data_IF_456657153484
#
_entry.id   IF_456657153484
#
_cell.length_a   1.000
_cell.length_b   1.000
_cell.length_c   1.000
_cell.angle_alpha   90.00
_cell.angle_beta   90.00
_cell.angle_gamma   90.00
#
_symmetry.space_group_name_H-M   'P 1'
#
loop_
_entity.id
_entity.type
_entity.pdbx_description
1 polymer ?
#
# COMPACT_ATOMS: atom_id res chain seq x y z
N UNK A 1 -62.24 6.62 -50.39
CA UNK A 1 -61.90 8.28 -49.74
C UNK A 1 -60.46 8.47 -48.90
N UNK A 2 -59.35 8.80 -49.40
CA UNK A 2 -58.36 9.47 -48.66
C UNK A 2 -56.98 8.23 -48.32
N UNK A 3 -56.12 8.49 -48.86
CA UNK A 3 -54.59 8.00 -48.29
C UNK A 3 -54.39 8.65 -46.89
N UNK A 4 -53.42 7.81 -46.30
CA UNK A 4 -52.04 8.49 -45.65
C UNK A 4 -50.99 6.99 -45.65
N UNK A 5 -49.75 6.83 -46.27
CA UNK A 5 -48.86 6.58 -45.90
C UNK A 5 -47.73 7.63 -44.47
N UNK A 6 -47.28 6.97 -43.16
CA UNK A 6 -46.50 7.07 -42.39
C UNK A 6 -45.65 5.99 -42.01
N UNK A 7 -44.23 6.13 -41.55
CA UNK A 7 -42.93 5.81 -42.13
C UNK A 7 -42.32 4.49 -41.64
N UNK A 8 -41.27 3.94 -41.91
CA UNK A 8 -40.46 2.88 -41.31
C UNK A 8 -39.77 3.80 -39.88
N UNK A 9 -40.11 3.36 -38.91
CA UNK A 9 -39.22 3.88 -37.72
C UNK A 9 -37.85 3.02 -37.74
N UNK A 10 -36.98 3.65 -38.51
CA UNK A 10 -35.47 3.44 -37.86
C UNK A 10 -34.64 3.70 -36.54
N UNK A 11 -34.85 2.81 -35.82
CA UNK A 11 -34.38 3.12 -34.41
C UNK A 11 -32.68 2.74 -34.41
N UNK A 12 -32.53 3.64 -34.27
CA UNK A 12 -30.92 3.77 -34.85
C UNK A 12 -30.52 3.27 -32.82
N UNK A 13 -29.75 2.27 -32.50
CA UNK A 13 -29.50 1.44 -31.89
C UNK A 13 -27.48 2.17 -31.36
N UNK A 14 -27.82 3.42 -30.91
CA UNK A 14 -26.53 4.21 -30.45
C UNK A 14 -25.70 3.23 -28.88
N UNK A 15 -24.55 2.31 -29.72
CA UNK A 15 -23.61 1.84 -28.62
C UNK A 15 -22.82 3.03 -28.34
N UNK A 16 -23.25 3.07 -27.06
CA UNK A 16 -22.28 3.97 -25.70
C UNK A 16 -21.36 3.11 -26.00
N UNK A 17 -20.09 3.14 -26.51
CA UNK A 17 -18.68 2.65 -26.23
C UNK A 17 -18.41 3.40 -25.01
N UNK A 18 -18.26 3.12 -23.55
CA UNK A 18 -17.50 3.87 -22.55
C UNK A 18 -16.11 3.04 -23.16
N UNK A 19 -15.26 4.73 -23.32
CA UNK A 19 -13.81 4.65 -23.19
C UNK A 19 -13.47 4.83 -21.99
N UNK A 20 -13.57 3.70 -20.77
CA UNK A 20 -12.49 4.06 -19.58
C UNK A 20 -11.36 4.35 -19.51
N UNK A 21 -11.25 5.81 -19.66
CA UNK A 21 -9.89 6.66 -19.12
C UNK A 21 -9.29 5.89 -18.19
N UNK A 22 -8.40 5.04 -18.10
CA UNK A 22 -7.85 4.43 -16.59
C UNK A 22 -6.87 6.08 -16.08
N UNK A 23 -7.57 6.60 -15.05
CA UNK A 23 -7.30 7.75 -14.22
C UNK A 23 -6.28 6.83 -13.62
N UNK A 24 -5.07 7.30 -12.87
CA UNK A 24 -4.85 7.46 -11.72
C UNK A 24 -5.65 7.31 -10.66
N UNK A 25 -6.01 5.81 -9.92
CA UNK A 25 -7.05 5.76 -8.87
C UNK A 25 -6.85 6.97 -7.87
N UNK A 26 -7.38 8.52 -7.51
CA UNK A 26 -7.03 9.02 -7.01
C UNK A 26 -7.73 9.05 -5.92
N UNK A 27 -7.11 9.41 -4.74
CA UNK A 27 -7.54 8.36 -3.10
C UNK A 27 -8.69 10.00 -2.49
N UNK A 28 -9.71 9.59 -1.61
CA UNK A 28 -11.02 10.76 -1.80
C UNK A 28 -10.39 11.47 -0.59
N UNK A 29 -11.05 12.83 -0.35
CA UNK A 29 -10.45 13.74 -0.01
C UNK A 29 -10.33 13.98 1.39
N UNK A 30 -11.13 12.96 2.20
CA UNK A 30 -10.94 12.42 3.98
C UNK A 30 -9.36 12.06 3.68
N UNK A 31 -8.98 11.16 2.78
CA UNK A 31 -7.69 9.94 2.72
C UNK A 31 -6.78 11.26 2.51
N UNK A 32 -6.52 12.01 1.72
CA UNK A 32 -5.95 13.18 1.02
C UNK A 32 -5.23 14.14 2.29
N UNK A 33 -6.61 14.63 3.08
CA UNK A 33 -6.42 15.54 4.28
C UNK A 33 -5.74 15.28 5.22
N UNK A 34 -5.60 13.80 5.77
CA UNK A 34 -5.53 13.27 6.71
C UNK A 34 -3.53 13.09 5.90
N UNK A 35 -3.56 12.44 4.93
CA UNK A 35 -2.43 12.12 4.43
C UNK A 35 -1.49 13.89 4.57
N UNK A 36 -1.87 14.61 4.19
CA UNK A 36 -1.32 15.63 3.98
C UNK A 36 -0.69 16.70 5.63
N UNK A 37 -1.93 16.05 6.64
CA UNK A 37 -1.72 16.43 7.87
C UNK A 37 -0.29 15.54 8.23
N UNK A 38 -0.37 14.70 8.11
CA UNK A 38 0.47 13.53 8.23
C UNK A 38 2.47 13.80 7.90
N UNK A 39 1.91 14.46 6.64
CA UNK A 39 3.62 14.58 5.57
C UNK A 39 3.10 15.69 4.59
N UNK A 40 3.51 16.90 5.66
CA UNK A 40 3.30 18.40 5.29
C UNK A 40 4.44 18.34 4.38
N UNK A 41 4.39 19.07 3.29
CA UNK A 41 5.09 19.12 1.93
C UNK A 41 5.21 18.25 0.83
N UNK A 42 4.79 17.04 1.44
CA UNK A 42 4.70 15.78 0.28
C UNK A 42 3.32 16.17 -0.91
N UNK A 43 3.27 16.46 -2.22
CA UNK A 43 1.96 16.94 -2.55
C UNK A 43 1.99 15.61 -3.91
N UNK A 44 2.18 14.91 -4.06
CA UNK A 44 2.34 13.87 -5.61
C UNK A 44 2.67 12.75 -4.61
N UNK A 45 1.57 11.74 -3.96
CA UNK A 45 1.85 10.40 -3.45
C UNK A 45 1.17 9.50 -4.91
N UNK A 46 2.08 8.61 -5.23
CA UNK A 46 1.09 7.55 -6.08
C UNK A 46 0.45 6.64 -5.59
N UNK A 47 -1.09 6.69 -4.92
CA UNK A 47 -1.76 6.10 -5.51
C UNK A 47 -2.34 4.36 -5.60
N UNK A 48 -2.86 3.88 -4.92
CA UNK A 48 -2.99 2.38 -4.92
C UNK A 48 -4.55 2.17 -4.40
N UNK A 49 -5.07 1.13 -4.12
CA UNK A 49 -6.27 0.38 -3.49
C UNK A 49 -5.32 -0.99 -3.22
N UNK A 50 -5.47 -1.42 -2.23
CA UNK A 50 -5.21 -2.48 -1.93
C UNK A 50 -6.35 -3.73 -1.83
N UNK A 51 -6.45 -4.95 -1.86
CA UNK A 51 -7.04 -5.65 -2.13
C UNK A 51 -8.61 -5.71 -1.08
N UNK A 52 -8.07 -5.37 0.06
CA UNK A 52 -9.05 -5.01 1.29
C UNK A 52 -10.05 -3.77 0.77
N UNK A 53 -9.83 -2.56 0.25
CA UNK A 53 -10.66 -1.18 -0.36
C UNK A 53 -9.55 -0.18 0.22
N UNK A 54 -8.31 -0.66 0.98
CA UNK A 54 -7.72 0.36 1.60
C UNK A 54 -6.73 1.49 0.56
N UNK A 55 -6.88 2.33 1.12
CA UNK A 55 -5.97 3.33 -0.15
C UNK A 55 -4.37 3.27 0.67
N UNK A 56 -3.16 3.06 -0.12
CA UNK A 56 -1.97 2.66 -0.40
C UNK A 56 -1.34 4.05 -0.87
N UNK A 57 -0.31 4.78 -0.01
CA UNK A 57 0.35 6.14 -0.83
C UNK A 57 1.62 5.48 -1.03
N UNK A 58 2.52 5.39 -1.77
CA UNK A 58 3.92 5.35 -2.03
C UNK A 58 4.86 6.81 -2.17
N UNK A 59 5.33 7.30 -1.77
CA UNK A 59 6.09 8.52 -2.12
C UNK A 59 7.72 8.02 -1.04
N UNK A 60 7.86 9.85 -1.36
CA UNK A 60 9.61 9.87 -0.81
C UNK A 60 10.08 10.92 -0.22
N UNK A 61 10.35 11.17 0.68
CA UNK A 61 10.86 12.01 1.77
C UNK A 61 13.08 11.71 1.50
N UNK A 62 13.35 12.93 1.07
CA UNK A 62 15.21 13.13 1.27
C UNK A 62 15.06 11.70 0.53
N UNK A 63 14.80 10.96 -0.60
CA UNK A 63 15.06 9.59 -1.00
C UNK A 63 14.42 8.58 -0.85
N UNK A 64 14.12 8.38 0.45
CA UNK A 64 13.68 7.38 1.28
C UNK A 64 12.36 7.05 0.90
N UNK A 65 11.93 6.04 0.74
CA UNK A 65 10.68 5.35 0.55
C UNK A 65 10.09 5.25 1.70
N UNK A 66 8.40 5.45 1.71
CA UNK A 66 7.59 5.71 2.70
C UNK A 66 6.25 5.06 1.52
N UNK A 67 5.59 4.05 2.41
CA UNK A 67 4.03 3.27 2.28
C UNK A 67 3.29 4.17 3.15
N UNK A 68 1.95 4.50 3.29
CA UNK A 68 1.45 5.49 3.74
C UNK A 68 -0.45 4.65 3.84
N UNK A 69 -0.90 3.84 4.63
CA UNK A 69 -2.44 3.25 4.35
C UNK A 69 -2.88 3.98 5.22
N UNK A 70 -4.41 3.97 4.61
CA UNK A 70 -5.75 4.37 4.79
C UNK A 70 -7.20 4.16 4.62
N UNK A 71 -7.92 3.72 5.98
CA UNK A 71 -9.47 3.01 5.38
C UNK A 71 -9.30 4.32 4.53
N UNK A 72 -10.99 3.75 4.06
CA UNK A 72 -11.74 4.99 2.71
C UNK A 72 -12.50 5.76 3.86
N UNK A 73 -12.62 5.62 4.90
CA UNK A 73 -12.84 7.18 5.34
C UNK A 73 -11.89 8.14 5.89
N UNK A 74 -10.36 7.85 5.86
CA UNK A 74 -9.33 8.50 6.01
C UNK A 74 -8.29 8.55 7.25
N UNK A 75 -8.93 7.86 7.70
CA UNK A 75 -8.31 7.07 9.76
C UNK A 75 -7.20 6.32 8.56
N UNK A 76 -5.84 6.63 9.20
CA UNK A 76 -4.57 6.40 8.90
C UNK A 76 -4.69 4.69 9.57
N UNK A 77 -3.82 4.01 8.99
CA UNK A 77 -3.81 2.26 9.29
C UNK A 77 -2.01 2.62 10.17
N UNK A 78 -1.04 2.99 9.31
CA UNK A 78 0.25 2.60 9.36
C UNK A 78 1.17 3.40 8.20
N UNK A 79 2.26 3.28 8.60
CA UNK A 79 3.50 4.26 8.05
C UNK A 79 4.91 3.04 7.79
N UNK A 80 5.12 2.28 6.60
CA UNK A 80 6.25 1.85 6.58
C UNK A 80 7.01 2.68 5.60
N UNK A 81 8.30 3.01 6.67
CA UNK A 81 10.05 3.59 6.11
C UNK A 81 10.74 2.48 5.92
N UNK A 82 11.31 2.70 4.56
CA UNK A 82 12.35 1.69 3.97
C UNK A 82 13.60 2.39 5.13
N UNK A 83 14.33 1.44 5.28
CA UNK A 83 15.61 1.79 6.06
C UNK A 83 17.11 0.90 5.93
N UNK A 84 17.71 0.58 5.91
CA UNK A 84 19.00 -0.45 6.08
C UNK A 84 19.35 -1.40 7.10
N UNK A 85 19.07 -2.07 6.36
CA UNK A 85 19.74 -3.35 7.66
C UNK A 85 20.54 -3.23 8.63
N UNK A 86 21.22 -1.93 8.83
CA UNK A 86 22.32 -1.58 9.77
C UNK A 86 21.89 -0.56 10.29
N UNK A 87 20.45 0.12 10.40
CA UNK A 87 19.68 0.74 11.61
C UNK A 87 18.48 0.11 11.83
N UNK A 88 18.84 -1.37 12.10
CA UNK A 88 17.78 -2.07 13.06
C UNK A 88 18.73 -2.17 14.17
N UNK A 89 17.63 -1.88 14.95
CA UNK A 89 17.95 -2.00 16.62
C UNK A 89 18.85 -3.45 16.35
N UNK A 90 19.76 -3.18 17.27
CA UNK A 90 21.10 -4.57 17.48
C UNK A 90 20.10 -6.17 18.40
N UNK A 91 18.64 -5.33 19.02
CA UNK A 91 18.62 -6.72 19.45
C UNK A 91 18.01 -7.71 18.41
N UNK A 92 17.31 -6.61 17.46
CA UNK A 92 16.46 -7.47 16.02
C UNK A 92 17.87 -7.91 15.30
N UNK A 93 18.95 -7.63 15.35
CA UNK A 93 20.33 -7.80 14.56
C UNK A 93 20.69 -9.16 14.83
N UNK A 94 20.58 -9.30 16.38
CA UNK A 94 21.06 -10.77 17.22
C UNK A 94 20.59 -11.71 16.62
N UNK A 95 19.11 -11.73 16.61
CA UNK A 95 18.12 -12.41 16.46
C UNK A 95 17.94 -12.89 14.71
N UNK A 96 18.59 -11.50 13.94
CA UNK A 96 18.70 -12.35 12.74
C UNK A 96 19.76 -12.97 12.50
N UNK A 97 20.90 -12.68 13.02
CA UNK A 97 21.99 -13.71 13.30
C UNK A 97 22.00 -14.80 13.36
N UNK A 98 21.27 -15.03 14.83
CA UNK A 98 20.90 -16.41 15.28
C UNK A 98 20.36 -17.42 14.60
N UNK A 99 18.87 -16.66 14.11
CA UNK A 99 17.70 -17.41 13.59
C UNK A 99 17.52 -17.23 11.91
N UNK A 100 17.93 -16.92 11.63
CA UNK A 100 17.65 -16.49 10.07
C UNK A 100 19.36 -16.38 9.11
N UNK A 101 20.32 -16.29 10.14
CA UNK A 101 21.65 -16.22 9.27
C UNK A 101 22.04 -16.48 8.07
N UNK A 102 21.29 -18.02 7.61
CA UNK A 102 21.72 -18.45 6.50
C UNK A 102 20.44 -17.43 5.48
N UNK A 103 19.55 -16.67 5.67
CA UNK A 103 18.78 -16.61 4.66
C UNK A 103 19.33 -14.94 4.10
N UNK A 104 18.63 -14.38 3.12
CA UNK A 104 18.97 -13.24 1.98
C UNK A 104 17.93 -12.22 2.59
N UNK A 105 17.89 -11.01 3.26
CA UNK A 105 16.89 -10.35 3.07
C UNK A 105 16.63 -9.42 2.24
N UNK A 106 15.49 -9.41 2.04
CA UNK A 106 15.08 -8.22 0.68
C UNK A 106 14.63 -7.05 1.02
N UNK A 107 13.91 -6.84 1.96
CA UNK A 107 13.48 -5.68 2.54
C UNK A 107 13.48 -5.32 4.06
N UNK A 108 13.57 -4.11 4.82
CA UNK A 108 13.35 -3.65 5.97
C UNK A 108 12.75 -2.47 5.82
N UNK A 109 11.83 -2.95 7.06
CA UNK A 109 10.97 -1.45 7.26
C UNK A 109 10.51 -0.86 8.45
N UNK A 110 10.91 0.08 9.01
CA UNK A 110 10.23 0.70 9.90
C UNK A 110 8.89 0.94 10.16
N UNK A 111 7.94 0.63 11.16
CA UNK A 111 6.16 0.36 11.12
C UNK A 111 5.97 1.73 12.14
N UNK A 112 5.49 2.44 11.73
CA UNK A 112 4.47 3.11 12.33
C UNK A 112 2.99 2.71 12.34
N UNK A 113 2.43 1.82 13.17
CA UNK A 113 0.50 1.48 13.24
C UNK A 113 -0.07 1.93 14.35
N UNK A 114 -1.01 2.77 13.68
CA UNK A 114 -2.20 2.84 14.67
C UNK A 114 -2.22 1.82 15.96
N UNK A 115 -2.53 0.47 15.55
CA UNK A 115 -3.02 -0.63 16.24
C UNK A 115 -1.79 -1.51 16.99
N UNK A 116 -0.41 -1.40 16.47
CA UNK A 116 0.30 -2.43 16.84
C UNK A 116 1.89 -1.39 17.49
N UNK A 117 1.34 -0.09 16.81
CA UNK A 117 2.60 1.06 17.46
C UNK A 117 3.61 0.69 16.75
N UNK A 118 4.90 0.75 17.18
CA UNK A 118 6.51 1.12 16.55
C UNK A 118 6.71 -0.50 16.67
N UNK A 119 7.11 -1.05 15.11
CA UNK A 119 7.73 -2.52 15.34
C UNK A 119 8.77 -2.00 13.84
N UNK A 120 9.03 -2.73 13.28
CA UNK A 120 10.19 -3.18 12.24
C UNK A 120 9.36 -4.85 11.43
N UNK A 121 9.48 -4.79 10.05
CA UNK A 121 9.04 -5.84 9.04
C UNK A 121 10.38 -6.11 8.64
N UNK A 122 11.67 -7.40 8.73
CA UNK A 122 12.07 -8.22 7.90
C UNK A 122 11.62 -8.89 6.82
N UNK A 123 11.73 -8.27 5.50
CA UNK A 123 11.27 -9.53 4.64
C UNK A 123 12.83 -10.44 3.68
N UNK A 124 12.52 -11.84 4.09
CA UNK A 124 13.44 -12.42 3.75
C UNK A 124 13.36 -13.64 2.48
N UNK A 125 14.36 -13.35 1.47
CA UNK A 125 13.93 -14.13 0.14
C UNK A 125 14.19 -15.72 0.70
N UNK A 126 12.78 -16.36 0.17
CA UNK A 126 12.72 -17.70 -0.43
C UNK A 126 12.33 -18.16 -1.65
N UNK A 127 11.75 -19.20 -1.67
CA UNK A 127 11.12 -19.55 -2.91
C UNK A 127 9.71 -19.27 -3.26
N UNK A 128 9.01 -18.41 -4.16
CA UNK A 128 7.99 -18.05 -3.97
C UNK A 128 7.74 -16.97 -3.57
N UNK A 129 6.59 -16.48 -2.72
CA UNK A 129 6.09 -15.50 -1.55
C UNK A 129 7.76 -15.38 -0.60
N UNK A 130 8.14 -14.27 -0.73
CA UNK A 130 9.08 -14.14 0.64
C UNK A 130 8.49 -13.67 2.13
N UNK A 131 9.49 -14.61 3.27
CA UNK A 131 9.12 -14.68 4.76
C UNK A 131 9.39 -13.21 5.40
N UNK A 132 8.36 -12.39 6.09
CA UNK A 132 8.04 -11.81 6.32
C UNK A 132 8.40 -11.98 8.08
N UNK A 133 8.74 -11.18 8.92
CA UNK A 133 9.16 -11.24 10.42
C UNK A 133 9.14 -10.13 10.64
N UNK A 134 7.99 -9.64 11.91
CA UNK A 134 7.70 -8.60 12.33
C UNK A 134 8.54 -8.50 13.99
N UNK A 135 9.37 -7.63 13.99
CA UNK A 135 10.20 -7.33 15.17
C UNK A 135 9.34 -6.26 16.25
N UNK A 136 9.22 -6.55 17.20
CA UNK A 136 9.70 -5.00 18.49
C UNK A 136 10.96 -4.66 18.59
N UNK A 137 11.23 -2.97 19.25
CA UNK A 137 12.51 -2.88 19.00
C UNK A 137 13.86 -3.89 20.00
N UNK A 138 12.90 -4.47 20.89
CA UNK A 138 13.69 -4.87 21.84
C UNK A 138 14.12 -6.46 21.01
N UNK A 139 13.57 -6.98 19.93
CA UNK A 139 14.15 -8.14 19.19
C UNK A 139 12.92 -9.04 19.33
N UNK A 140 11.97 -9.10 20.03
CA UNK A 140 10.87 -9.69 20.67
C UNK A 140 9.85 -10.14 18.82
N UNK A 141 9.58 -11.34 18.39
CA UNK A 141 9.00 -11.50 17.25
C UNK A 141 7.65 -11.66 17.56
N UNK A 142 7.01 -10.65 16.74
CA UNK A 142 5.61 -10.41 17.29
C UNK A 142 4.62 -10.68 15.71
N UNK A 143 4.97 -10.80 14.80
CA UNK A 143 4.57 -12.03 13.85
C UNK A 143 5.19 -12.95 12.71
N UNK A 144 5.23 -13.96 12.36
CA UNK A 144 5.81 -14.65 11.42
C UNK A 144 5.04 -14.99 10.45
N UNK A 145 5.23 -14.23 9.23
CA UNK A 145 4.32 -14.57 7.86
C UNK A 145 4.92 -15.59 7.03
N UNK A 146 4.89 -16.39 7.22
CA UNK A 146 5.53 -17.98 6.73
C UNK A 146 4.61 -18.48 5.58
N UNK A 147 4.08 -17.72 4.46
CA UNK A 147 3.13 -18.48 3.33
C UNK A 147 3.68 -18.76 2.69
N UNK A 148 3.84 -20.80 3.21
CA UNK A 148 3.65 -22.09 1.79
C UNK A 148 2.40 -21.47 1.27
#
# INVERSE_FOLDING_TARGET
>A
MKLKNIPALLVLFAMFTAIGTLQAQDAPEAVKKTFQKKYPGENDPDWHTDSHGNYESHFKIDGIKYRADFHPNGAWIETETSIDKKDLPKAIQNVIKERYGDRKISEVEKVQSAAKGLFYDVEFKQKGKNMDVEFKEDGTIINLDDLD
#
